data_IF_307460515025
#
_entry.id   IF_307460515025
#
_cell.length_a   1.000
_cell.length_b   1.000
_cell.length_c   1.000
_cell.angle_alpha   90.00
_cell.angle_beta   90.00
_cell.angle_gamma   90.00
#
_symmetry.space_group_name_H-M   'P 1'
#
loop_
_entity.id
_entity.type
_entity.pdbx_description
1 polymer ?
#
# COMPACT_ATOMS: atom_id res chain seq x y z
N UNK A 1 24.01 5.81 67.31
CA UNK A 1 24.52 5.55 65.93
C UNK A 1 23.99 4.35 65.19
N UNK A 2 23.21 4.14 64.51
CA UNK A 2 22.79 3.57 63.31
C UNK A 2 21.44 3.27 63.05
N UNK A 3 21.20 4.35 62.26
CA UNK A 3 19.76 4.59 61.07
C UNK A 3 19.70 3.59 59.95
N UNK A 4 18.84 3.44 60.26
CA UNK A 4 17.94 2.58 58.77
C UNK A 4 18.89 2.21 57.45
N UNK A 5 19.38 1.52 57.09
CA UNK A 5 19.77 1.33 56.04
C UNK A 5 19.25 -0.43 55.36
N UNK A 6 17.96 -0.30 55.49
CA UNK A 6 17.11 -1.20 55.05
C UNK A 6 16.60 -0.88 53.46
N UNK A 7 16.47 0.33 53.41
CA UNK A 7 15.44 0.67 52.31
C UNK A 7 15.54 1.31 50.79
N UNK A 8 17.02 1.12 50.77
CA UNK A 8 17.86 1.67 49.81
C UNK A 8 18.03 0.21 48.85
N UNK A 9 17.51 -0.86 49.23
CA UNK A 9 18.03 -1.72 48.19
C UNK A 9 16.66 -2.74 47.40
N UNK A 10 15.61 -2.18 47.49
CA UNK A 10 14.53 -2.86 47.18
C UNK A 10 13.52 -1.83 46.19
N UNK A 11 14.22 -0.63 45.80
CA UNK A 11 13.77 0.24 44.85
C UNK A 11 14.29 0.31 43.36
N UNK A 12 15.18 -0.66 43.34
CA UNK A 12 15.63 -0.96 41.86
C UNK A 12 14.78 -1.87 40.84
N UNK A 13 14.71 -2.82 41.88
CA UNK A 13 14.32 -4.68 41.71
C UNK A 13 12.59 -4.07 41.28
N UNK A 14 12.20 -3.46 42.22
CA UNK A 14 10.21 -2.88 41.76
C UNK A 14 10.17 -2.33 40.23
N UNK A 15 11.11 -1.07 39.84
CA UNK A 15 11.47 -0.70 39.15
C UNK A 15 11.31 -1.03 37.41
N UNK A 16 11.97 -2.24 37.65
CA UNK A 16 12.45 -3.48 36.65
C UNK A 16 11.71 -4.44 36.66
N UNK A 17 10.75 -4.53 37.46
CA UNK A 17 9.56 -5.71 37.13
C UNK A 17 8.36 -4.71 36.44
N UNK A 18 8.27 -3.33 36.62
CA UNK A 18 7.70 -2.33 36.24
C UNK A 18 7.89 -2.27 34.39
N UNK A 19 9.40 -1.87 34.23
CA UNK A 19 9.54 -1.71 32.86
C UNK A 19 9.31 -3.52 32.29
N UNK A 20 9.93 -4.69 32.91
CA UNK A 20 9.44 -5.88 31.83
C UNK A 20 8.15 -6.25 31.77
N UNK A 21 7.07 -5.87 32.37
CA UNK A 21 5.70 -5.65 32.78
C UNK A 21 5.02 -4.68 31.24
N UNK A 22 5.58 -3.39 31.08
CA UNK A 22 5.39 -2.31 30.19
C UNK A 22 5.80 -3.00 28.46
N UNK A 23 7.15 -3.72 28.35
CA UNK A 23 7.29 -4.20 27.54
C UNK A 23 6.38 -5.57 26.98
N UNK A 24 5.83 -6.20 27.65
CA UNK A 24 5.46 -7.49 27.16
C UNK A 24 3.66 -7.02 27.38
N UNK A 25 3.03 -5.46 27.97
CA UNK A 25 2.29 -5.15 27.47
C UNK A 25 2.42 -4.29 26.69
N UNK A 26 3.16 -4.95 24.75
CA UNK A 26 2.70 -4.22 23.98
C UNK A 26 1.69 -4.15 23.43
N UNK A 27 0.86 -3.36 22.89
CA UNK A 27 -0.09 -2.98 22.49
C UNK A 27 -0.11 -4.25 21.10
N UNK A 28 -0.67 -5.65 21.49
CA UNK A 28 -1.50 -6.47 20.51
C UNK A 28 -2.73 -5.58 20.04
N UNK A 29 -2.41 -4.95 18.76
CA UNK A 29 -2.81 -3.75 17.53
C UNK A 29 -4.28 -5.38 17.80
N UNK A 30 -5.60 -5.12 18.12
CA UNK A 30 -6.41 -6.08 18.38
C UNK A 30 -6.58 -6.22 16.79
N UNK A 31 -5.87 -7.32 16.20
CA UNK A 31 -6.19 -8.15 14.99
C UNK A 31 -7.90 -8.29 15.14
N UNK A 32 -8.49 -7.27 14.46
CA UNK A 32 -9.93 -7.52 14.37
C UNK A 32 -10.24 -9.26 13.95
N UNK A 33 -10.84 -9.74 14.53
CA UNK A 33 -11.07 -11.42 13.92
C UNK A 33 -11.88 -11.38 12.64
N UNK A 34 -12.53 -10.48 12.35
CA UNK A 34 -12.72 -10.29 11.08
C UNK A 34 -11.54 -9.60 9.78
N UNK A 35 -10.30 -9.39 10.37
CA UNK A 35 -9.56 -8.83 9.25
C UNK A 35 -8.60 -10.18 8.91
N UNK A 36 -8.90 -11.29 9.32
CA UNK A 36 -8.09 -12.69 8.63
C UNK A 36 -8.92 -12.96 7.00
N UNK A 37 -9.73 -12.39 6.88
CA UNK A 37 -10.65 -12.50 5.55
C UNK A 37 -10.80 -11.15 4.84
N UNK A 38 -10.19 -9.97 5.68
CA UNK A 38 -9.90 -8.17 4.31
C UNK A 38 -9.52 -8.59 3.15
N UNK A 39 -8.23 -9.46 2.71
CA UNK A 39 -7.92 -10.21 1.74
C UNK A 39 -8.71 -10.78 0.94
N UNK A 40 -9.27 -11.80 1.24
CA UNK A 40 -10.64 -11.91 0.05
C UNK A 40 -11.70 -11.11 -0.05
N UNK A 41 -12.18 -10.66 1.08
CA UNK A 41 -13.47 -9.15 1.05
C UNK A 41 -12.50 -8.73 -0.42
N UNK A 42 -11.81 -8.12 -0.76
CA UNK A 42 -11.37 -6.93 -1.48
C UNK A 42 -10.76 -7.37 -2.98
N UNK A 43 -10.27 -8.74 -3.18
CA UNK A 43 -9.74 -9.80 -4.08
C UNK A 43 -10.61 -9.67 -5.07
N UNK A 44 -10.26 -9.63 -6.04
CA UNK A 44 -10.93 -9.37 -7.24
C UNK A 44 -10.40 -8.26 -8.56
N UNK A 45 -10.96 -8.39 -9.83
CA UNK A 45 -10.42 -7.51 -11.24
C UNK A 45 -11.72 -6.38 -10.97
N UNK A 46 -11.16 -4.96 -11.45
CA UNK A 46 -11.82 -4.00 -11.04
C UNK A 46 -11.57 -3.39 -12.48
N UNK A 47 -12.08 -2.50 -13.41
CA UNK A 47 -12.06 -1.26 -14.12
C UNK A 47 -12.25 0.12 -13.01
N UNK A 48 -10.88 0.80 -13.59
CA UNK A 48 -10.49 1.79 -12.49
C UNK A 48 -10.69 2.89 -14.02
N UNK A 49 -11.35 4.36 -13.58
CA UNK A 49 -11.57 5.35 -14.68
C UNK A 49 -10.86 6.54 -14.09
N UNK A 50 -10.31 7.14 -14.35
CA UNK A 50 -8.97 8.45 -13.71
C UNK A 50 -10.31 9.68 -13.73
N UNK A 51 -9.61 10.62 -13.29
CA UNK A 51 -10.81 11.75 -13.54
C UNK A 51 -10.23 12.90 -14.78
N UNK A 52 -8.80 12.54 -14.89
CA UNK A 52 -8.26 13.45 -16.38
C UNK A 52 -9.26 13.30 -17.91
N UNK A 53 -7.84 13.26 -18.41
CA UNK A 53 -7.74 12.90 -20.31
C UNK A 53 -8.05 11.42 -20.38
N UNK A 54 -8.66 10.67 -18.84
CA UNK A 54 -9.27 9.35 -19.62
C UNK A 54 -8.52 8.22 -19.71
N UNK A 55 -7.59 8.10 -18.55
CA UNK A 55 -6.64 7.00 -18.45
C UNK A 55 -8.04 5.83 -17.77
N UNK A 56 -7.89 4.56 -18.24
CA UNK A 56 -8.71 3.39 -17.76
C UNK A 56 -7.00 2.15 -17.20
N UNK A 57 -7.58 1.77 -16.19
CA UNK A 57 -7.08 0.57 -15.38
C UNK A 57 -7.87 -0.64 -15.39
N UNK A 58 -7.36 -1.98 -16.06
CA UNK A 58 -7.75 -2.98 -14.96
C UNK A 58 -6.84 -3.19 -14.23
N UNK A 59 -7.14 -3.91 -12.99
CA UNK A 59 -6.31 -4.00 -12.25
C UNK A 59 -6.74 -5.26 -11.21
N UNK A 60 -5.82 -6.61 -11.01
CA UNK A 60 -6.46 -7.37 -10.09
C UNK A 60 -5.78 -7.13 -9.11
N UNK A 61 -6.41 -7.13 -7.50
CA UNK A 61 -6.15 -7.40 -6.63
C UNK A 61 -6.44 -8.51 -6.08
N UNK A 62 -5.24 -9.18 -5.27
CA UNK A 62 -5.33 -10.68 -4.49
C UNK A 62 -5.25 -10.34 -3.34
N UNK A 63 -5.80 -11.69 -2.70
CA UNK A 63 -6.12 -11.69 -1.59
C UNK A 63 -4.80 -12.22 -0.74
N UNK A 64 -3.54 -12.26 -1.22
CA UNK A 64 -2.39 -12.80 -0.65
C UNK A 64 -1.30 -11.26 -0.42
N UNK A 65 -2.40 -10.07 -0.58
CA UNK A 65 -1.34 -8.72 -1.12
C UNK A 65 -0.95 -8.67 -2.19
N UNK A 66 -1.21 -9.12 -3.07
CA UNK A 66 -0.23 -8.33 -4.52
C UNK A 66 -1.08 -7.60 -5.57
N UNK A 67 -0.78 -6.90 -6.47
CA UNK A 67 -1.79 -5.81 -6.98
C UNK A 67 -1.17 -6.12 -8.93
N UNK A 68 -1.74 -6.60 -9.62
CA UNK A 68 -1.53 -6.58 -11.05
C UNK A 68 -2.31 -5.16 -11.76
N UNK A 69 -1.72 -4.60 -12.72
CA UNK A 69 -2.66 -3.37 -13.67
C UNK A 69 -1.81 -3.39 -14.35
N UNK A 70 -2.72 -3.20 -15.68
CA UNK A 70 -2.99 -2.65 -17.19
C UNK A 70 -3.41 -0.86 -17.14
N UNK A 71 -3.15 -0.66 -17.83
CA UNK A 71 -3.64 0.78 -18.26
C UNK A 71 -3.55 1.00 -19.80
N UNK A 72 -4.55 1.52 -20.10
CA UNK A 72 -5.08 2.26 -21.53
C UNK A 72 -3.69 2.96 -21.97
N UNK A 73 -3.12 3.72 -21.52
CA UNK A 73 -2.08 4.26 -22.36
C UNK A 73 -0.67 3.28 -23.08
N UNK A 74 -1.19 2.36 -22.15
CA UNK A 74 0.29 1.40 -22.05
C UNK A 74 0.57 1.25 -24.11
N UNK A 75 0.07 1.20 -24.67
CA UNK A 75 0.08 1.54 -26.13
C UNK A 75 0.84 2.53 -26.46
N UNK A 76 0.25 3.91 -26.04
CA UNK A 76 0.54 5.35 -26.33
C UNK A 76 2.11 5.66 -26.11
N UNK A 77 2.34 5.53 -24.81
CA UNK A 77 3.23 5.68 -23.61
C UNK A 77 4.44 5.32 -23.49
N UNK A 78 3.76 3.59 -24.20
CA UNK A 78 5.19 2.98 -24.37
C UNK A 78 5.70 2.26 -22.73
N UNK A 79 4.72 2.02 -21.72
CA UNK A 79 5.56 0.87 -20.38
C UNK A 79 4.65 -0.26 -20.27
N UNK A 80 5.30 -0.88 -19.59
CA UNK A 80 4.51 -2.42 -19.55
C UNK A 80 3.72 -2.48 -18.25
N UNK A 81 3.13 -3.48 -18.32
CA UNK A 81 1.99 -3.93 -17.37
C UNK A 81 2.27 -3.52 -15.64
N UNK A 82 1.88 -3.26 -14.39
CA UNK A 82 2.75 -2.96 -13.32
C UNK A 82 2.33 -3.94 -12.45
N UNK A 83 3.34 -3.90 -11.42
CA UNK A 83 3.10 -5.04 -10.84
C UNK A 83 3.52 -4.23 -9.25
N UNK A 84 2.96 -4.64 -8.21
CA UNK A 84 2.69 -4.59 -6.88
C UNK A 84 2.49 -5.05 -6.02
N UNK A 85 2.40 -4.20 -4.71
CA UNK A 85 1.98 -4.60 -3.33
C UNK A 85 0.90 -4.13 -2.36
N UNK A 86 -0.15 -4.77 -2.08
CA UNK A 86 -1.08 -3.64 -1.13
C UNK A 86 -0.93 -4.10 0.26
N UNK A 87 -1.21 -3.02 1.12
CA UNK A 87 -1.47 -3.41 2.40
C UNK A 87 -2.22 -2.58 3.02
N UNK A 88 -3.49 -3.14 4.11
CA UNK A 88 -4.46 -2.93 4.90
C UNK A 88 -3.89 -1.19 5.48
N UNK A 89 -4.89 -0.32 5.47
CA UNK A 89 -4.10 1.10 6.07
C UNK A 89 -6.09 1.76 6.81
N UNK A 90 -6.71 1.04 6.52
CA UNK A 90 -7.88 1.47 7.16
C UNK A 90 -8.86 0.38 7.32
N UNK A 91 -10.15 0.50 7.82
CA UNK A 91 -11.36 -0.21 8.02
C UNK A 91 -11.56 -0.82 6.35
N UNK A 92 -11.78 0.46 5.31
CA UNK A 92 -12.01 -0.36 3.94
C UNK A 92 -10.98 0.38 2.57
N UNK A 93 -10.09 0.62 3.50
CA UNK A 93 -8.53 1.03 2.76
C UNK A 93 -7.39 0.14 2.75
N UNK A 94 -6.84 0.21 1.49
CA UNK A 94 -5.61 -0.08 0.94
C UNK A 94 -4.46 1.02 0.58
N UNK A 95 -3.40 0.73 0.82
CA UNK A 95 -2.14 1.54 -0.09
C UNK A 95 -1.43 0.73 -0.16
N UNK A 96 -1.26 0.69 -1.96
CA UNK A 96 -0.71 0.23 -2.82
C UNK A 96 0.61 0.82 -3.64
N UNK A 97 1.73 -0.30 -3.84
CA UNK A 97 2.73 0.39 -4.30
C UNK A 97 3.19 -0.54 -5.31
N UNK A 98 3.04 -0.34 -6.84
CA UNK A 98 3.44 -0.61 -7.87
C UNK A 98 4.52 0.32 -8.68
N UNK A 99 5.52 -1.01 -9.59
CA UNK A 99 6.27 -0.72 -11.04
C UNK A 99 6.06 -1.11 -11.77
N UNK A 100 6.45 -0.42 -12.74
CA UNK A 100 6.72 -1.09 -14.25
C UNK A 100 7.85 -0.36 -14.78
N UNK A 101 8.17 -1.15 -15.87
CA UNK A 101 8.91 -0.43 -16.97
C UNK A 101 8.92 0.77 -18.20
N UNK A 102 8.94 1.78 -18.37
CA UNK A 102 9.15 2.66 -19.37
C UNK A 102 9.89 2.75 -20.46
N UNK A 103 9.58 2.64 -21.64
CA UNK A 103 10.23 2.96 -22.52
C UNK A 103 10.75 4.14 -23.39
N UNK A 104 11.77 4.90 -22.80
CA UNK A 104 12.42 6.20 -22.69
C UNK A 104 13.26 6.58 -24.10
N UNK A 105 13.47 7.49 -24.36
CA UNK A 105 14.95 8.01 -25.44
C UNK A 105 15.80 7.33 -25.58
N UNK A 106 16.36 7.28 -24.14
CA UNK A 106 17.74 6.90 -23.62
C UNK A 106 17.76 5.44 -23.17
N UNK A 107 16.53 4.78 -23.05
CA UNK A 107 16.96 3.11 -22.62
C UNK A 107 15.67 2.47 -22.11
N UNK A 108 15.59 1.92 -21.17
CA UNK A 108 14.24 1.47 -20.36
C UNK A 108 14.57 1.83 -18.61
N UNK A 109 13.53 2.90 -18.87
CA UNK A 109 13.58 3.31 -17.23
C UNK A 109 12.47 2.67 -16.67
N UNK A 110 12.16 3.36 -15.41
CA UNK A 110 10.83 2.52 -14.30
C UNK A 110 9.89 3.45 -13.82
N UNK A 111 8.89 3.25 -13.91
CA UNK A 111 7.85 3.84 -13.06
C UNK A 111 7.48 3.25 -12.10
N UNK A 112 7.63 3.83 -10.37
CA UNK A 112 7.02 3.83 -9.10
C UNK A 112 5.82 4.65 -8.80
N UNK A 113 4.45 3.64 -8.86
CA UNK A 113 3.40 4.30 -8.15
C UNK A 113 2.70 3.89 -6.92
N UNK A 114 2.34 4.86 -6.29
CA UNK A 114 1.42 5.03 -5.48
C UNK A 114 -0.01 5.02 -5.15
N UNK A 115 -0.86 4.29 -4.85
CA UNK A 115 -2.48 4.57 -4.59
C UNK A 115 -2.79 3.67 -3.46
N UNK A 116 -3.67 5.66 -3.14
CA UNK A 116 -4.42 5.27 -2.24
C UNK A 116 -6.36 4.50 -2.49
N UNK A 117 -6.51 3.40 -1.85
CA UNK A 117 -7.65 2.94 -2.29
C UNK A 117 -9.03 2.92 -1.19
N UNK A 118 -10.31 3.08 -1.53
CA UNK A 118 -10.97 3.13 -0.29
C UNK A 118 -12.25 1.93 -1.25
N UNK A 119 -12.94 1.52 -0.45
CA UNK A 119 -13.90 0.11 -0.68
C UNK A 119 -15.29 1.03 -0.07
N UNK A 120 -16.25 0.81 -1.22
CA UNK A 120 -17.57 0.84 -0.33
C UNK A 120 -17.83 -0.03 0.22
N UNK A 121 -19.16 -0.11 1.15
CA UNK A 121 -19.70 -1.08 1.96
C UNK A 121 -19.66 -2.11 1.76
N UNK A 122 -20.06 -2.82 0.03
CA UNK A 122 -20.11 -3.74 -0.86
C UNK A 122 -18.70 -4.40 -1.32
N UNK A 123 -18.06 -3.71 -0.82
CA UNK A 123 -16.80 -4.20 -1.81
C UNK A 123 -16.25 -4.33 -3.43
N UNK A 124 -17.65 -3.44 -4.12
CA UNK A 124 -18.12 -3.65 -5.53
C UNK A 124 -17.70 -2.42 -6.15
N UNK A 125 -17.22 -1.57 -5.43
CA UNK A 125 -17.23 0.07 -5.60
C UNK A 125 -15.95 0.40 -4.97
N UNK A 126 -14.62 1.19 -5.99
CA UNK A 126 -13.70 1.93 -5.44
C UNK A 126 -13.35 3.05 -5.21
N UNK A 127 -12.76 3.57 -5.23
CA UNK A 127 -12.44 5.34 -5.30
C UNK A 127 -11.28 5.67 -4.53
N UNK A 128 -10.13 6.67 -4.91
CA UNK A 128 -8.56 6.83 -4.42
C UNK A 128 -8.05 7.72 -4.97
N UNK A 129 -6.78 8.09 -5.09
CA UNK A 129 -5.68 8.70 -5.26
C UNK A 129 -4.63 7.85 -6.01
N UNK A 130 -3.87 8.58 -7.02
CA UNK A 130 -2.41 7.60 -7.26
C UNK A 130 -1.29 8.91 -7.55
N UNK A 131 -0.43 8.35 -6.89
CA UNK A 131 0.55 9.31 -7.37
C UNK A 131 1.68 8.46 -8.28
N UNK A 132 2.72 9.27 -9.03
CA UNK A 132 3.50 8.57 -9.65
C UNK A 132 4.91 8.97 -9.77
N UNK A 133 5.86 8.02 -10.19
CA UNK A 133 7.40 9.38 -10.60
C UNK A 133 7.88 8.07 -11.24
N UNK A 134 8.58 8.51 -12.38
CA UNK A 134 9.19 7.70 -13.11
C UNK A 134 10.76 8.65 -13.34
N UNK A 135 11.65 7.16 -13.57
CA UNK A 135 13.23 7.40 -13.31
C UNK A 135 13.85 6.96 -14.39
N UNK A 136 14.72 7.75 -15.34
CA UNK A 136 15.62 7.46 -15.44
C UNK A 136 16.39 6.06 -16.31
N UNK A 137 16.71 5.38 -16.98
CA UNK A 137 17.34 3.74 -16.53
C UNK A 137 18.80 4.04 -16.02
N UNK A 138 18.82 2.68 -15.21
CA UNK A 138 20.21 2.96 -14.30
C UNK A 138 19.94 2.96 -12.79
N UNK A 139 18.62 3.94 -12.72
CA UNK A 139 18.32 4.72 -11.67
C UNK A 139 17.18 3.16 -11.20
N UNK A 140 17.67 3.35 -9.28
CA UNK A 140 17.02 2.69 -8.48
C UNK A 140 15.69 3.32 -7.69
N UNK A 141 14.34 3.05 -8.35
CA UNK A 141 13.09 4.06 -8.08
C UNK A 141 12.94 3.78 -6.56
N UNK A 142 13.57 2.57 -5.83
CA UNK A 142 13.42 2.69 -4.05
C UNK A 142 14.52 3.05 -3.54
N UNK A 143 15.91 4.41 -4.07
CA UNK A 143 16.62 4.97 -3.37
C UNK A 143 15.96 5.83 -2.80
N UNK A 144 15.42 6.58 -1.58
CA UNK A 144 14.69 7.56 -1.26
C UNK A 144 15.26 9.08 -1.58
N UNK A 145 16.77 9.23 -2.17
CA UNK A 145 17.71 10.50 -2.66
C UNK A 145 17.31 10.19 -4.62
N UNK A 146 16.66 9.38 -4.75
CA UNK A 146 16.42 9.10 -6.54
C UNK A 146 15.40 10.42 -7.05
N UNK A 147 15.99 10.86 -8.07
CA UNK A 147 15.42 12.25 -8.44
C UNK A 147 14.55 11.75 -9.77
N UNK A 148 13.40 11.88 -9.66
CA UNK A 148 12.24 11.58 -10.81
C UNK A 148 12.44 12.48 -12.38
N UNK A 149 12.35 12.03 -13.08
CA UNK A 149 12.56 12.64 -14.20
C UNK A 149 10.93 13.40 -14.79
N UNK A 150 9.95 12.17 -13.96
CA UNK A 150 8.87 13.07 -14.17
C UNK A 150 7.35 12.51 -13.03
N UNK A 151 6.80 13.27 -12.83
CA UNK A 151 5.86 13.00 -11.57
C UNK A 151 4.58 12.91 -12.11
N UNK A 152 3.82 12.48 -11.67
CA UNK A 152 1.99 12.26 -11.70
C UNK A 152 1.10 12.38 -10.72
N UNK A 153 -0.54 13.08 -10.62
CA UNK A 153 -0.76 12.72 -9.88
C UNK A 153 -2.33 13.00 -10.40
N UNK A 154 -3.04 11.89 -9.64
CA UNK A 154 -4.86 11.89 -10.02
C UNK A 154 -5.37 11.04 -9.12
N UNK A 155 -7.02 11.23 -9.24
CA UNK A 155 -7.91 10.10 -8.86
C UNK A 155 -8.48 9.27 -9.64
N UNK A 156 -9.62 8.64 -8.90
CA UNK A 156 -9.96 7.22 -9.79
C UNK A 156 -11.22 6.94 -8.78
N UNK A 157 -12.25 6.37 -9.78
CA UNK A 157 -13.00 5.54 -9.75
C UNK A 157 -12.85 4.36 -9.72
N UNK A 158 -13.96 2.88 -9.60
CA UNK A 158 -13.63 1.84 -10.00
C UNK A 158 -14.62 0.69 -9.66
N UNK A 159 -15.26 0.02 -10.19
CA UNK A 159 -16.28 -0.89 -10.58
C UNK A 159 -15.36 -2.55 -10.62
N UNK A 160 -16.21 -3.44 -9.36
CA UNK A 160 -15.32 -4.84 -9.29
C UNK A 160 -16.44 -5.15 -10.59
N UNK A 161 -15.64 -6.66 -11.28
CA UNK A 161 -16.08 -7.19 -12.35
C UNK A 161 -16.91 -8.22 -12.11
N UNK A 162 -17.67 -8.49 -12.15
CA UNK A 162 -18.72 -9.63 -11.77
C UNK A 162 -19.13 -10.51 -12.64
N UNK A 163 -19.20 -11.60 -12.66
CA UNK A 163 -19.91 -12.94 -13.48
C UNK A 163 -21.21 -12.28 -13.26
N UNK A 164 -22.60 -12.71 -14.81
CA UNK A 164 -23.49 -12.58 -14.25
C UNK A 164 -24.06 -13.49 -15.27
N UNK A 165 -25.14 -14.41 -14.85
CA UNK A 165 -25.91 -14.84 -15.64
C UNK A 165 -26.80 -14.33 -16.79
N UNK A 166 -26.66 -14.28 -17.97
CA UNK A 166 -26.60 -13.68 -18.99
C UNK A 166 -27.87 -14.68 -19.89
#
# INVERSE_FOLDING_TARGET
>A
MKQNKIFSVYTPVILSAFLLLNVLSSNEARADKNDAFFGEKIAGTYLLTEADEGGSRIVTITADGNWFGIHSYQFDIKFSNQQGVWKKTGKRKITVRTLDFTLLKDGVGSALFRFTVEFDKAYQQISGELSGKMFPPGVDPFDPVAIPIRTFNNTFTGKRLIVTDN
#
